data_IF_292862051304
#
_entry.id   IF_292862051304
#
_cell.length_a   1.000
_cell.length_b   1.000
_cell.length_c   1.000
_cell.angle_alpha   90.00
_cell.angle_beta   90.00
_cell.angle_gamma   90.00
#
_symmetry.space_group_name_H-M   'P 1'
#
loop_
_entity.id
_entity.type
_entity.pdbx_description
1 polymer ?
#
# COMPACT_ATOMS: atom_id res chain seq x y z
N UNK A 1 -18.01 -15.45 1.68
CA UNK A 1 -16.83 -16.11 0.21
C UNK A 1 -16.61 -17.46 1.86
N UNK A 2 -16.20 -18.73 0.65
CA UNK A 2 -15.62 -19.64 1.85
C UNK A 2 -14.08 -19.57 1.77
N UNK A 3 -13.48 -19.90 2.64
CA UNK A 3 -12.08 -19.47 2.97
C UNK A 3 -11.19 -20.07 1.83
N UNK A 4 -11.75 -21.29 1.22
CA UNK A 4 -10.86 -22.33 0.31
C UNK A 4 -11.21 -21.86 -1.16
N UNK A 5 -11.35 -20.63 -1.74
CA UNK A 5 -12.18 -19.99 -2.80
C UNK A 5 -11.09 -18.82 -3.28
N UNK A 6 -10.34 -17.77 -2.08
CA UNK A 6 -9.12 -16.90 -2.01
C UNK A 6 -7.68 -17.55 -2.59
N UNK A 7 -7.70 -16.33 -3.55
CA UNK A 7 -6.49 -16.73 -3.81
C UNK A 7 -5.58 -15.67 -3.85
N UNK A 8 -4.24 -15.35 -4.17
CA UNK A 8 -3.18 -14.36 -3.76
C UNK A 8 -3.93 -12.81 -4.46
N UNK A 9 -4.31 -12.82 -5.18
CA UNK A 9 -5.04 -11.44 -5.87
C UNK A 9 -6.32 -11.02 -5.58
N UNK A 10 -6.80 -11.89 -4.75
CA UNK A 10 -8.00 -11.25 -3.90
C UNK A 10 -7.39 -10.60 -2.82
N UNK A 11 -6.50 -11.62 -2.47
CA UNK A 11 -5.88 -10.82 -0.80
C UNK A 11 -5.35 -9.62 -1.51
N UNK A 12 -4.35 -9.60 -2.07
CA UNK A 12 -3.98 -8.26 -2.82
C UNK A 12 -5.28 -6.80 -2.69
N UNK A 13 -6.28 -7.51 -3.76
CA UNK A 13 -6.82 -5.99 -3.84
C UNK A 13 -7.89 -6.19 -2.56
N UNK A 14 -7.50 -6.62 -1.72
CA UNK A 14 -8.44 -6.42 -0.68
C UNK A 14 -7.59 -5.84 0.91
N UNK A 15 -6.30 -5.60 0.74
CA UNK A 15 -5.59 -4.96 1.07
C UNK A 15 -5.32 -3.22 0.65
N UNK A 16 -5.73 -3.35 -0.25
CA UNK A 16 -5.11 -2.09 -1.32
C UNK A 16 -6.58 -1.48 -1.24
N UNK A 17 -7.91 -2.03 -0.61
CA UNK A 17 -8.95 -1.40 -0.35
C UNK A 17 -9.10 -0.86 0.74
N UNK A 18 -8.59 -2.03 1.65
CA UNK A 18 -9.25 -1.47 3.20
C UNK A 18 -8.34 -1.28 3.71
N UNK A 19 -6.78 -1.67 3.86
CA UNK A 19 -5.55 -1.39 4.31
C UNK A 19 -4.88 0.06 4.34
N UNK A 20 -5.04 0.99 5.64
CA UNK A 20 -3.83 1.73 5.41
C UNK A 20 -2.64 1.79 5.40
N UNK A 21 -1.42 2.81 5.08
CA UNK A 21 0.04 2.48 4.98
C UNK A 21 0.48 1.58 5.80
N UNK A 22 0.12 2.22 7.62
CA UNK A 22 0.81 1.32 8.23
C UNK A 22 0.83 -0.14 8.78
N UNK A 23 -1.08 -0.86 8.27
CA UNK A 23 -1.48 -2.09 8.00
C UNK A 23 -0.65 -2.77 7.54
N UNK A 24 -0.79 -2.02 5.92
CA UNK A 24 0.11 -2.90 4.49
C UNK A 24 1.58 -3.19 5.00
N UNK A 25 2.14 -2.29 5.72
CA UNK A 25 3.22 -2.36 6.22
C UNK A 25 3.21 -2.95 6.92
N UNK A 26 2.78 -3.90 8.28
CA UNK A 26 2.92 -4.55 9.43
C UNK A 26 2.74 -5.91 8.47
N UNK A 27 1.43 -6.13 8.07
CA UNK A 27 1.25 -7.25 7.21
C UNK A 27 2.35 -7.95 6.23
N UNK A 28 2.94 -7.00 6.21
CA UNK A 28 3.87 -7.16 4.64
C UNK A 28 5.39 -7.69 5.54
N UNK A 29 5.60 -6.87 6.83
CA UNK A 29 6.99 -7.90 7.62
C UNK A 29 6.29 -8.89 8.66
N UNK A 30 4.62 -9.19 8.96
CA UNK A 30 4.49 -10.62 9.54
C UNK A 30 4.79 -11.95 8.22
N UNK A 31 4.56 -11.69 7.20
CA UNK A 31 4.84 -12.54 5.97
C UNK A 31 6.43 -13.18 6.11
N UNK A 32 7.21 -12.04 5.80
CA UNK A 32 8.64 -11.95 5.57
C UNK A 32 9.32 -13.08 6.73
N UNK A 33 9.00 -11.99 8.55
CA UNK A 33 9.04 -13.07 9.38
C UNK A 33 8.48 -14.26 9.30
N UNK A 34 7.54 -14.47 9.05
CA UNK A 34 7.05 -16.03 8.99
C UNK A 34 7.44 -17.15 8.32
N UNK A 35 7.88 -16.23 6.80
CA UNK A 35 8.41 -17.09 5.75
C UNK A 35 10.41 -17.60 6.17
N UNK A 36 10.94 -16.15 6.87
CA UNK A 36 12.44 -16.44 7.45
C UNK A 36 12.40 -17.24 8.82
N UNK A 37 11.46 -17.49 9.39
CA UNK A 37 11.40 -17.85 10.44
C UNK A 37 10.69 -19.71 10.41
N UNK A 38 9.99 -20.06 9.51
CA UNK A 38 9.41 -21.33 9.19
C UNK A 38 8.14 -21.29 9.95
N UNK A 39 7.78 -20.48 10.33
CA UNK A 39 6.05 -20.32 11.23
C UNK A 39 5.14 -20.09 10.24
N UNK A 40 3.64 -19.90 10.95
CA UNK A 40 2.58 -19.05 10.37
C UNK A 40 2.62 -17.21 10.59
N UNK A 41 1.70 -16.83 10.10
CA UNK A 41 1.55 -15.50 10.60
C UNK A 41 0.67 -15.04 11.70
N UNK A 42 -0.21 -15.98 11.68
CA UNK A 42 -0.64 -16.18 13.23
C UNK A 42 0.17 -16.37 14.09
N UNK A 43 1.25 -16.99 14.80
CA UNK A 43 2.02 -17.41 14.98
C UNK A 43 2.80 -15.65 14.94
N UNK A 44 3.60 -15.26 14.13
CA UNK A 44 3.93 -13.78 14.36
C UNK A 44 3.16 -12.98 15.28
N UNK A 45 2.31 -12.13 14.48
CA UNK A 45 0.78 -10.95 15.07
C UNK A 45 0.68 -11.39 16.29
N UNK A 46 0.52 -12.66 16.84
CA UNK A 46 0.10 -13.20 18.39
C UNK A 46 1.92 -12.55 19.06
N UNK A 47 3.11 -12.90 18.37
CA UNK A 47 3.95 -12.84 18.98
C UNK A 47 4.49 -10.95 19.05
N UNK A 48 4.44 -10.15 17.70
CA UNK A 48 4.75 -9.00 17.90
C UNK A 48 3.37 -7.66 18.09
N UNK A 49 2.45 -8.86 18.79
CA UNK A 49 1.53 -7.48 18.75
C UNK A 49 0.75 -6.86 17.60
N UNK A 50 0.42 -7.33 16.40
CA UNK A 50 -0.31 -6.62 15.70
C UNK A 50 -1.53 -7.07 15.79
N UNK A 51 -2.40 -6.00 16.88
CA UNK A 51 -3.61 -6.03 17.01
C UNK A 51 -5.31 -5.59 16.02
N UNK A 52 -4.33 -4.57 15.19
CA UNK A 52 -5.00 -3.73 14.14
C UNK A 52 -4.92 -4.20 13.34
N UNK A 53 -4.51 -5.58 12.56
CA UNK A 53 -4.27 -6.23 11.48
C UNK A 53 -5.80 -7.41 11.54
N UNK A 54 -6.62 -7.46 11.01
CA UNK A 54 -7.61 -8.12 11.21
C UNK A 54 -7.32 -9.70 10.79
N UNK A 55 -8.24 -10.68 11.33
CA UNK A 55 -7.67 -11.86 11.67
C UNK A 55 -7.84 -12.63 10.32
N UNK A 56 -8.90 -12.39 9.59
CA UNK A 56 -9.18 -13.02 8.55
C UNK A 56 -8.60 -13.06 7.79
N UNK A 57 -7.51 -11.78 7.45
CA UNK A 57 -6.84 -11.78 6.40
C UNK A 57 -5.22 -12.03 7.19
N UNK A 58 -5.48 -12.73 8.08
CA UNK A 58 -3.77 -13.59 8.55
C UNK A 58 -4.31 -15.25 8.08
N UNK A 59 -5.54 -15.69 8.04
CA UNK A 59 -6.11 -16.91 8.01
C UNK A 59 -5.83 -16.86 6.01
N UNK A 60 -6.29 -15.56 5.73
CA UNK A 60 -6.20 -15.81 4.31
C UNK A 60 -4.55 -16.05 3.79
N UNK A 61 -3.90 -15.50 4.35
CA UNK A 61 -2.45 -15.35 4.33
C UNK A 61 -1.70 -16.81 4.28
N UNK A 62 -2.12 -17.37 5.34
CA UNK A 62 -1.63 -18.90 6.29
C UNK A 62 -2.45 -19.71 5.19
N UNK A 63 -3.09 -19.91 4.87
CA UNK A 63 -3.95 -21.08 3.50
C UNK A 63 -2.76 -20.72 2.26
N UNK A 64 -2.28 -19.55 2.33
CA UNK A 64 -1.21 -19.78 1.22
C UNK A 64 -0.41 -20.86 1.15
N UNK A 65 0.34 -20.96 -0.59
CA UNK A 65 1.25 -21.50 -0.24
C UNK A 65 2.62 -20.93 -0.02
N UNK A 66 4.41 -21.33 0.44
CA UNK A 66 5.42 -20.60 0.41
C UNK A 66 5.57 -19.41 -1.18
N UNK A 67 5.36 -20.10 -2.20
CA UNK A 67 5.53 -19.27 -2.86
C UNK A 67 5.44 -18.04 -3.39
N UNK A 68 3.44 -18.37 -3.14
CA UNK A 68 2.30 -17.44 -3.22
C UNK A 68 2.34 -16.51 -2.05
N UNK A 69 2.82 -16.72 -0.50
CA UNK A 69 3.09 -15.60 0.19
C UNK A 69 4.40 -14.71 -0.25
N UNK A 70 5.42 -15.60 -0.72
CA UNK A 70 6.15 -14.93 -0.84
C UNK A 70 5.68 -13.44 -1.68
N UNK A 71 5.08 -14.23 -3.42
CA UNK A 71 4.84 -12.89 -4.18
C UNK A 71 3.08 -12.06 -3.89
N UNK A 72 3.17 -12.41 -2.33
CA UNK A 72 2.05 -11.49 -2.01
C UNK A 72 2.76 -10.35 -1.26
N UNK A 73 4.32 -10.99 -0.37
CA UNK A 73 4.77 -10.04 0.33
C UNK A 73 5.53 -8.90 -0.81
N UNK A 74 6.00 -9.31 -2.25
CA UNK A 74 6.00 -8.98 -3.32
C UNK A 74 5.55 -7.59 -3.87
N UNK A 75 3.94 -8.25 -3.85
CA UNK A 75 2.89 -7.22 -4.35
C UNK A 75 2.56 -6.25 -3.55
N UNK A 76 2.60 -6.07 -2.18
CA UNK A 76 2.39 -5.71 -1.36
C UNK A 76 3.07 -4.19 -1.02
N UNK A 77 4.69 -4.97 -1.11
CA UNK A 77 5.82 -4.29 -1.44
C UNK A 77 5.58 -2.79 -2.27
N UNK A 78 5.04 -3.34 -3.46
CA UNK A 78 5.17 -2.51 -5.07
C UNK A 78 3.47 -1.90 -4.63
N UNK A 79 2.65 -2.16 -4.33
CA UNK A 79 1.53 -0.92 -3.67
C UNK A 79 2.25 0.00 -2.97
N UNK A 80 2.63 -0.20 -1.73
CA UNK A 80 3.75 0.63 -1.33
C UNK A 80 4.36 1.81 -1.52
N UNK A 81 5.49 0.86 -2.44
CA UNK A 81 6.53 2.10 -3.67
C UNK A 81 5.65 2.56 -4.26
N UNK A 82 4.37 2.21 -4.99
CA UNK A 82 3.49 3.35 -5.61
C UNK A 82 3.23 4.43 -5.07
N UNK A 83 2.29 4.07 -3.43
CA UNK A 83 1.79 5.16 -2.80
C UNK A 83 2.73 6.48 -2.50
N UNK A 84 4.24 5.72 -2.14
CA UNK A 84 5.38 6.60 -1.96
C UNK A 84 5.44 7.66 -3.23
N UNK A 85 5.78 7.27 -4.11
CA UNK A 85 5.57 7.85 -5.54
C UNK A 85 5.04 8.37 -5.28
N UNK A 86 3.56 8.49 -5.86
CA UNK A 86 2.43 9.21 -6.10
C UNK A 86 2.65 10.42 -4.87
N UNK A 87 2.68 10.08 -3.61
CA UNK A 87 2.79 11.05 -2.52
C UNK A 87 4.04 12.12 -2.45
N UNK A 88 4.98 11.52 -3.52
CA UNK A 88 6.01 12.23 -4.12
C UNK A 88 6.25 13.11 -5.31
N UNK A 89 5.17 12.77 -6.08
CA UNK A 89 4.91 13.58 -7.60
C UNK A 89 3.79 14.99 -7.19
N UNK A 90 2.44 14.24 -6.10
CA UNK A 90 1.71 15.67 -6.02
C UNK A 90 2.51 16.80 -5.18
N UNK A 91 2.90 16.89 -4.67
CA UNK A 91 3.63 18.06 -4.09
C UNK A 91 4.65 18.59 -5.44
N UNK A 92 5.08 17.91 -5.89
CA UNK A 92 5.70 18.70 -7.19
C UNK A 92 5.17 19.13 -8.17
N UNK A 93 3.80 18.56 -8.58
CA UNK A 93 2.62 19.01 -9.81
C UNK A 93 1.45 20.64 -9.17
N UNK A 94 1.74 20.65 -7.68
CA UNK A 94 1.05 21.26 -7.15
C UNK A 94 1.85 22.63 -7.27
N UNK A 95 3.11 22.59 -6.78
CA UNK A 95 4.16 23.52 -7.40
C UNK A 95 4.31 24.19 -8.46
N UNK A 96 4.18 22.99 -9.44
CA UNK A 96 4.71 23.74 -10.93
C UNK A 96 3.43 24.74 -11.33
N UNK A 97 1.95 23.93 -10.85
CA UNK A 97 0.84 24.88 -11.62
C UNK A 97 0.34 25.72 -10.86
N UNK A 98 1.23 26.17 -9.32
CA UNK A 98 1.13 27.23 -8.50
C UNK A 98 2.06 28.51 -9.61
N UNK A 99 3.15 27.85 -9.74
CA UNK A 99 3.94 28.53 -10.16
C UNK A 99 3.63 29.28 -11.89
N UNK A 100 3.32 28.52 -12.53
CA UNK A 100 2.69 28.07 -13.69
C UNK A 100 1.18 29.41 -13.36
N UNK A 101 0.64 29.55 -12.81
CA UNK A 101 -0.40 30.10 -12.24
C UNK A 101 0.26 31.98 -12.08
N UNK A 102 1.09 32.12 -11.49
CA UNK A 102 2.02 33.61 -10.85
C UNK A 102 2.49 34.11 -12.46
N UNK A 103 2.89 32.80 -13.47
CA UNK A 103 3.86 33.70 -14.80
C UNK A 103 2.90 34.14 -15.26
N UNK A 104 1.51 33.01 -15.31
CA UNK A 104 0.04 33.77 -16.39
C UNK A 104 -0.12 34.86 -15.87
N UNK A 105 -0.50 35.21 -14.77
CA UNK A 105 -0.92 36.74 -14.06
C UNK A 105 0.04 37.90 -14.80
N UNK A 106 1.88 37.84 -14.53
CA UNK A 106 2.89 38.62 -14.99
C UNK A 106 2.60 38.49 -16.38
N UNK A 107 2.34 37.65 -17.17
CA UNK A 107 2.22 38.48 -18.57
C UNK A 107 0.66 38.51 -19.31
N UNK A 108 -0.01 38.81 -18.40
CA UNK A 108 -1.34 39.67 -18.73
C UNK A 108 -1.30 40.94 -19.23
N UNK A 109 -1.33 40.95 -20.60
CA UNK A 109 -1.38 42.86 -20.41
C UNK A 109 -2.25 43.32 -20.19
N UNK A 110 -2.18 44.31 -19.31
CA UNK A 110 -2.81 45.54 -18.94
C UNK A 110 -3.62 46.12 -20.41
N UNK A 111 -5.06 45.69 -20.31
CA UNK A 111 -5.89 45.50 -21.94
C UNK A 111 -5.88 47.76 -21.03
N UNK A 112 -4.36 48.39 -21.86
CA UNK A 112 -4.49 49.85 -21.85
C UNK A 112 -5.47 49.93 -22.60
N UNK A 113 -6.89 51.07 -21.89
CA UNK A 113 -7.42 52.22 -22.12
C UNK A 113 -7.04 53.09 -22.35
N UNK A 114 -6.79 53.34 -24.13
CA UNK A 114 -6.73 54.37 -24.64
C UNK A 114 -7.22 54.03 -26.03
#
# INVERSE_FOLDING_TARGET
>A
MNVTDINRLDIISHIEQNFNRTQATGLNCLIFLALREQTTIAYQKKEWGFEDIPEIIITWCDSLDEGERFELGADIAAFLLDEIITAAVEPTSAQITAMQAIEAKVNTPLLSDY
#
